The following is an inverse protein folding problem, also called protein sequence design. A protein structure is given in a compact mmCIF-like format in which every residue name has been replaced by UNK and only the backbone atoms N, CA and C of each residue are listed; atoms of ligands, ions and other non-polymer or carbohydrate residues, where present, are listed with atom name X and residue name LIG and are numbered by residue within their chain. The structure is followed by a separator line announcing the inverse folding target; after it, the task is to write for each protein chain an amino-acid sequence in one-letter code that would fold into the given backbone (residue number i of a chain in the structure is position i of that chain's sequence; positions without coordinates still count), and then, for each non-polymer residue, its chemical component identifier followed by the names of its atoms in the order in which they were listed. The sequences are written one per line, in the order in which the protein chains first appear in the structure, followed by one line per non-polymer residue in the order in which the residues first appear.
data_IF_669494443629
#
_entry.id   IF_669494443629
#
_cell.length_a   1.000
_cell.length_b   1.000
_cell.length_c   1.000
_cell.angle_alpha   90.00
_cell.angle_beta   90.00
_cell.angle_gamma   90.00
#
_symmetry.space_group_name_H-M   'P 1'
#
loop_
_entity.id
_entity.type
_entity.pdbx_description
1 polymer ?
#
# COMPACT_ATOMS: atom_id res chain seq x y z
N UNK A 1 -26.57 2.65 8.22
CA UNK A 1 -25.53 2.70 6.98
C UNK A 1 -24.63 4.07 7.94
N UNK A 2 -24.10 3.83 8.45
CA UNK A 2 -22.84 4.85 8.79
C UNK A 2 -21.90 5.08 7.70
N UNK A 3 -21.98 6.15 6.61
CA UNK A 3 -21.33 6.38 5.80
C UNK A 3 -19.89 7.53 6.34
N UNK A 4 -18.74 7.48 6.88
CA UNK A 4 -18.08 8.67 6.55
C UNK A 4 -17.63 9.42 5.85
N UNK A 5 -18.20 10.30 5.51
CA UNK A 5 -18.10 11.19 4.41
C UNK A 5 -18.00 12.38 4.97
N UNK A 6 -16.75 13.24 4.14
CA UNK A 6 -16.31 14.57 4.21
C UNK A 6 -17.40 15.31 3.59
N UNK A 7 -18.29 16.17 4.92
CA UNK A 7 -19.39 17.14 4.53
C UNK A 7 -19.58 17.15 3.43
N UNK A 8 -20.89 16.89 2.79
CA UNK A 8 -21.73 17.04 1.72
C UNK A 8 -21.69 16.36 0.38
N UNK A 9 -20.74 15.58 0.36
CA UNK A 9 -20.59 14.45 -1.04
C UNK A 9 -21.35 13.48 -0.99
N UNK A 10 -21.71 13.14 -2.12
CA UNK A 10 -22.51 11.50 -2.40
C UNK A 10 -22.02 10.56 -2.30
N UNK A 11 -22.16 9.49 -1.96
CA UNK A 11 -21.37 8.10 -2.39
C UNK A 11 -21.14 8.00 -4.26
N UNK A 12 -20.22 7.21 -4.37
CA UNK A 12 -19.53 7.39 -5.30
C UNK A 12 -21.16 5.84 -6.20
N UNK A 13 -20.63 5.06 -5.21
CA UNK A 13 -21.65 4.00 -5.84
C UNK A 13 -21.97 2.98 -4.48
N UNK A 14 -22.93 2.37 -4.91
CA UNK A 14 -23.31 1.17 -3.70
C UNK A 14 -23.05 0.06 -4.01
N UNK A 15 -23.03 -1.44 -3.20
CA UNK A 15 -22.59 -2.80 -3.53
C UNK A 15 -23.24 -3.25 -2.43
N UNK A 16 -22.86 -4.38 -2.51
CA UNK A 16 -23.35 -5.85 -2.03
C UNK A 16 -24.81 -5.37 -1.17
N UNK A 17 -25.57 -5.33 -2.08
CA UNK A 17 -26.79 -5.77 -2.25
C UNK A 17 -27.88 -6.66 -3.01
N UNK A 18 -28.27 -7.33 -3.36
CA UNK A 18 -28.72 -8.98 -3.79
C UNK A 18 -29.73 -8.18 -4.83
N UNK A 19 -30.53 -7.01 -4.89
CA UNK A 19 -30.90 -6.13 -6.04
C UNK A 19 -30.01 -5.63 -7.41
N UNK A 20 -28.64 -5.24 -6.79
CA UNK A 20 -27.85 -4.81 -7.42
C UNK A 20 -27.70 -6.18 -8.53
N UNK A 21 -27.91 -7.57 -8.39
CA UNK A 21 -27.50 -8.44 -9.47
C UNK A 21 -27.97 -8.26 -10.74
N UNK A 22 -27.15 -7.64 -11.71
CA UNK A 22 -27.79 -7.24 -12.85
C UNK A 22 -26.88 -8.21 -14.01
N UNK A 23 -25.69 -8.48 -13.77
CA UNK A 23 -24.71 -8.74 -14.54
C UNK A 23 -23.78 -9.97 -14.14
N UNK A 24 -23.45 -10.55 -15.07
CA UNK A 24 -22.69 -11.97 -14.54
C UNK A 24 -21.37 -12.31 -13.81
N UNK A 25 -21.35 -12.59 -13.28
CA UNK A 25 -20.19 -12.74 -12.18
C UNK A 25 -20.51 -11.98 -10.98
N UNK A 26 -21.75 -11.39 -10.84
CA UNK A 26 -21.94 -10.28 -9.52
C UNK A 26 -21.72 -10.98 -8.29
N UNK A 27 -22.15 -10.84 -7.26
CA UNK A 27 -22.32 -11.61 -6.20
C UNK A 27 -22.85 -10.31 -4.79
N UNK A 28 -23.23 -10.78 -3.96
CA UNK A 28 -24.05 -10.29 -2.94
C UNK A 28 -24.00 -11.78 -1.56
N UNK A 29 -23.77 -10.83 -0.70
CA UNK A 29 -23.96 -12.02 0.80
C UNK A 29 -25.13 -11.22 1.63
N UNK A 30 -25.91 -12.00 2.32
CA UNK A 30 -27.08 -11.89 2.90
C UNK A 30 -27.94 -12.70 3.61
N UNK A 31 -27.97 -12.42 4.82
CA UNK A 31 -28.67 -13.40 5.70
C UNK A 31 -28.13 -14.72 5.81
N UNK A 32 -26.91 -14.78 5.32
CA UNK A 32 -25.87 -16.20 5.44
C UNK A 32 -25.82 -16.85 4.45
N UNK A 33 -26.81 -16.45 3.34
CA UNK A 33 -26.56 -16.81 2.11
C UNK A 33 -26.14 -16.31 0.70
N UNK A 34 -24.78 -16.74 0.06
CA UNK A 34 -24.53 -16.40 -1.15
C UNK A 34 -25.11 -16.18 -2.52
N UNK A 35 -25.65 -14.91 -3.04
CA UNK A 35 -26.16 -14.50 -3.98
C UNK A 35 -25.09 -14.57 -5.60
N UNK A 36 -24.99 -15.32 -6.41
CA UNK A 36 -24.66 -14.68 -7.59
C UNK A 36 -25.56 -15.32 -8.69
N UNK A 37 -24.44 -14.44 -9.81
CA UNK A 37 -25.50 -14.28 -11.00
C UNK A 37 -24.28 -14.90 -11.97
N UNK A 38 -24.71 -16.24 -12.20
CA UNK A 38 -24.09 -17.11 -13.07
C UNK A 38 -23.68 -16.49 -14.72
N UNK A 39 -22.80 -17.02 -15.34
CA UNK A 39 -22.82 -16.86 -17.03
C UNK A 39 -23.47 -17.45 -17.68
N UNK A 40 -24.38 -17.29 -18.76
CA UNK A 40 -25.33 -17.83 -19.28
C UNK A 40 -25.04 -19.23 -19.65
N UNK A 41 -25.63 -19.91 -19.55
CA UNK A 41 -25.44 -21.12 -19.63
C UNK A 41 -24.47 -22.15 -18.51
N UNK A 42 -23.97 -21.65 -17.91
CA UNK A 42 -23.09 -22.05 -16.42
C UNK A 42 -24.44 -22.92 -15.54
N UNK A 43 -24.36 -23.98 -15.28
CA UNK A 43 -25.34 -24.50 -14.20
C UNK A 43 -24.78 -24.21 -12.52
N UNK A 44 -25.31 -23.16 -11.47
CA UNK A 44 -24.60 -22.67 -10.50
C UNK A 44 -24.17 -23.80 -9.66
N UNK A 45 -24.82 -25.07 -9.46
CA UNK A 45 -24.14 -26.14 -8.33
C UNK A 45 -23.45 -26.77 -9.01
N UNK A 46 -22.63 -26.76 -10.58
CA UNK A 46 -21.30 -27.19 -10.64
C UNK A 46 -20.30 -26.23 -10.83
N UNK A 47 -20.06 -25.09 -9.74
CA UNK A 47 -19.60 -24.00 -9.38
C UNK A 47 -18.73 -24.55 -8.21
N UNK A 48 -17.63 -23.82 -8.03
CA UNK A 48 -16.80 -24.37 -6.72
C UNK A 48 -16.73 -22.85 -6.12
N UNK A 49 -16.83 -22.25 -4.57
CA UNK A 49 -16.52 -21.43 -4.71
C UNK A 49 -15.94 -21.22 -3.19
N UNK A 50 -14.80 -20.29 -3.36
CA UNK A 50 -13.65 -20.47 -2.26
C UNK A 50 -14.35 -19.29 -0.83
N UNK A 51 -14.95 -19.17 0.49
CA UNK A 51 -15.01 -18.44 1.53
C UNK A 51 -14.06 -18.39 2.08
N UNK A 52 -13.31 -16.95 2.46
CA UNK A 52 -12.33 -16.81 3.11
C UNK A 52 -12.94 -16.84 4.77
N UNK A 53 -12.17 -17.37 5.41
CA UNK A 53 -12.65 -17.66 6.94
C UNK A 53 -11.48 -17.05 7.66
N UNK A 54 -10.43 -16.74 7.03
CA UNK A 54 -9.03 -15.92 8.12
C UNK A 54 -8.71 -14.45 7.35
N UNK A 55 -8.38 -14.13 8.13
CA UNK A 55 -7.51 -12.34 7.89
C UNK A 55 -6.24 -12.35 7.73
N UNK A 56 -5.54 -13.45 8.26
CA UNK A 56 -4.11 -13.67 8.23
C UNK A 56 -4.13 -14.80 8.33
N UNK A 57 -2.81 -15.65 7.82
CA UNK A 57 -2.56 -16.86 6.88
C UNK A 57 -1.33 -16.83 8.08
N UNK A 58 -0.08 -16.00 7.90
CA UNK A 58 0.57 -16.08 8.50
C UNK A 58 0.94 -14.92 9.79
N UNK A 59 1.64 -14.95 10.68
CA UNK A 59 1.99 -13.74 11.36
C UNK A 59 3.83 -14.49 12.40
N UNK A 60 4.70 -13.53 11.52
CA UNK A 60 5.90 -14.21 12.40
C UNK A 60 6.22 -12.93 13.60
N UNK A 61 6.30 -13.46 14.69
CA UNK A 61 6.15 -12.50 15.60
C UNK A 61 7.18 -12.97 16.78
N UNK A 62 7.85 -12.15 17.24
CA UNK A 62 9.10 -12.08 17.94
C UNK A 62 8.65 -10.90 19.03
N UNK A 63 10.21 -10.82 19.97
CA UNK A 63 10.01 -9.77 20.81
C UNK A 63 11.34 -8.68 20.75
N UNK A 64 11.35 -7.50 21.10
CA UNK A 64 12.12 -6.60 20.74
C UNK A 64 13.82 -7.66 21.39
N UNK A 65 13.70 -8.49 22.66
CA UNK A 65 14.88 -8.54 23.66
C UNK A 65 15.31 -10.23 22.27
N UNK A 66 14.63 -11.05 21.47
CA UNK A 66 14.60 -12.41 20.63
C UNK A 66 13.54 -11.35 19.74
N UNK A 67 14.18 -11.65 18.70
CA UNK A 67 13.46 -11.90 17.34
C UNK A 67 13.27 -12.93 16.58
N UNK A 68 12.43 -13.35 16.01
CA UNK A 68 12.56 -14.40 14.98
C UNK A 68 13.67 -14.30 13.94
N UNK A 69 14.01 -15.41 13.70
CA UNK A 69 14.99 -14.90 12.64
C UNK A 69 14.91 -16.11 11.62
N UNK A 70 15.53 -15.39 9.95
CA UNK A 70 15.99 -16.30 9.53
C UNK A 70 14.75 -17.43 8.49
N UNK A 71 14.01 -17.07 8.35
CA UNK A 71 12.61 -17.57 7.69
C UNK A 71 12.83 -17.33 6.41
N UNK A 72 12.52 -18.10 5.27
CA UNK A 72 12.45 -18.02 3.82
C UNK A 72 10.88 -18.96 3.58
N UNK A 73 10.27 -17.86 2.82
CA UNK A 73 8.98 -19.13 2.06
C UNK A 73 9.49 -18.72 0.20
N UNK A 74 9.66 -20.26 -0.08
CA UNK A 74 9.64 -20.69 -1.33
C UNK A 74 8.82 -21.07 -1.94
N UNK A 75 8.51 -20.25 -3.29
CA UNK A 75 7.82 -20.93 -4.47
C UNK A 75 6.07 -21.09 -3.88
N UNK A 76 5.63 -20.21 -2.85
CA UNK A 76 4.40 -20.91 -1.93
C UNK A 76 3.16 -19.78 -2.46
N UNK A 77 1.91 -20.05 -2.17
CA UNK A 77 1.13 -19.10 -2.68
C UNK A 77 0.11 -18.79 -1.51
N UNK A 78 -0.02 -17.59 -1.14
CA UNK A 78 -1.10 -16.77 -0.18
C UNK A 78 -2.19 -16.55 -1.11
N UNK A 79 -2.86 -17.26 -0.63
CA UNK A 79 -4.55 -16.73 -1.05
C UNK A 79 -5.98 -16.98 -0.53
N UNK A 80 -7.03 -16.38 -0.38
CA UNK A 80 -8.24 -16.21 0.27
C UNK A 80 -8.00 -15.80 1.46
N UNK A 81 -7.80 -14.36 1.84
CA UNK A 81 -8.21 -14.04 3.08
C UNK A 81 -9.53 -13.26 2.94
N UNK A 82 -9.93 -12.83 4.31
CA UNK A 82 -11.10 -11.86 4.14
C UNK A 82 -10.66 -10.67 5.23
N UNK A 83 -12.18 -10.03 5.05
CA UNK A 83 -11.59 -8.69 6.23
C UNK A 83 -13.30 -8.23 6.24
N UNK A 84 -13.48 -8.49 7.34
CA UNK A 84 -15.02 -7.84 8.15
C UNK A 84 -14.22 -6.39 8.31
N UNK A 85 -14.81 -5.43 7.44
CA UNK A 85 -14.67 -3.75 8.44
C UNK A 85 -15.28 -3.58 9.28
N UNK A 86 -14.91 -2.57 10.35
CA UNK A 86 -15.16 -2.29 11.03
C UNK A 86 -16.62 -1.95 11.33
N UNK A 87 -17.38 -1.93 12.03
CA UNK A 87 -18.90 -1.15 12.31
C UNK A 87 -19.12 0.24 11.90
N UNK A 88 -18.57 0.58 12.61
CA UNK A 88 -18.34 2.40 12.61
C UNK A 88 -17.81 2.60 11.30
N UNK A 89 -17.66 2.29 10.35
CA UNK A 89 -17.06 2.52 9.14
C UNK A 89 -15.79 2.58 8.44
N UNK A 90 -15.24 2.76 7.61
CA UNK A 90 -13.98 2.82 7.03
C UNK A 90 -13.83 4.12 6.81
N UNK A 91 -12.87 4.98 7.07
CA UNK A 91 -12.10 6.19 6.18
C UNK A 91 -11.13 6.27 5.77
N UNK A 92 -10.98 5.46 4.55
CA UNK A 92 -9.35 5.06 3.91
C UNK A 92 -8.51 6.71 3.73
N UNK A 93 -7.39 6.84 4.52
CA UNK A 93 -6.58 7.86 3.71
C UNK A 93 -5.02 6.98 2.88
N UNK A 94 -4.39 8.06 2.55
CA UNK A 94 -3.28 7.45 1.93
C UNK A 94 -2.90 5.62 2.39
N UNK A 95 -2.47 5.15 1.14
CA UNK A 95 -2.10 4.16 1.92
C UNK A 95 -3.36 2.86 1.80
N UNK A 96 -4.28 2.94 2.17
CA UNK A 96 -5.17 1.88 2.82
C UNK A 96 -5.04 2.20 4.35
N UNK A 97 -4.41 3.28 4.73
CA UNK A 97 -4.73 3.28 6.55
C UNK A 97 -5.73 4.03 6.54
N UNK A 98 -6.49 3.38 8.15
CA UNK A 98 -7.67 4.28 8.04
C UNK A 98 -7.78 4.80 9.61
N UNK A 99 -8.70 5.62 9.39
CA UNK A 99 -9.08 6.57 10.92
C UNK A 99 -9.95 5.86 11.72
N UNK A 100 -10.09 5.34 13.56
CA UNK A 100 -10.85 5.07 14.02
C UNK A 100 -12.02 5.96 13.70
N UNK A 101 -13.10 5.75 13.90
CA UNK A 101 -14.44 6.65 13.79
C UNK A 101 -13.85 7.68 13.15
N UNK A 102 -15.07 8.79 13.71
CA UNK A 102 -15.39 10.02 12.96
C UNK A 102 -14.34 10.61 13.89
N UNK A 103 -13.48 11.12 14.42
CA UNK A 103 -12.27 11.51 15.32
C UNK A 103 -11.82 10.80 15.57
N UNK A 104 -11.36 9.86 15.50
CA UNK A 104 -10.40 9.14 15.56
C UNK A 104 -8.61 9.51 16.08
N UNK A 105 -8.15 9.16 16.82
CA UNK A 105 -7.25 9.83 17.24
C UNK A 105 -5.57 9.45 16.54
N UNK A 106 -6.09 7.77 15.84
CA UNK A 106 -5.20 6.40 16.12
C UNK A 106 -5.66 6.35 14.51
N UNK A 107 -4.46 5.69 13.53
CA UNK A 107 -4.48 5.30 12.27
C UNK A 107 -4.17 3.69 12.15
N UNK A 108 -4.65 2.95 11.76
CA UNK A 108 -4.67 1.58 11.78
C UNK A 108 -4.24 1.34 10.30
N UNK A 109 -3.68 -0.03 10.46
CA UNK A 109 -3.59 -0.84 9.21
C UNK A 109 -4.68 -1.84 8.79
N UNK A 110 -5.39 -1.93 7.88
CA UNK A 110 -6.06 -3.34 7.58
C UNK A 110 -5.23 -4.74 7.83
N UNK A 111 -5.96 -5.72 8.13
CA UNK A 111 -5.08 -6.78 8.50
C UNK A 111 -3.71 -7.52 7.23
N UNK A 112 -3.17 -7.88 7.12
CA UNK A 112 -2.44 -8.23 6.15
C UNK A 112 -2.47 -9.76 6.13
N UNK A 113 -2.54 -10.94 4.63
CA UNK A 113 -2.25 -12.00 4.94
C UNK A 113 -1.22 -12.78 5.57
N UNK A 114 0.17 -11.65 5.30
CA UNK A 114 1.32 -12.09 6.05
C UNK A 114 2.10 -10.90 6.90
N UNK A 115 2.18 -11.11 8.10
CA UNK A 115 2.98 -9.83 8.62
C UNK A 115 3.79 -9.87 9.71
N UNK A 116 5.04 -9.45 9.76
CA UNK A 116 5.88 -9.90 10.90
C UNK A 116 6.09 -8.66 11.65
N UNK A 117 6.29 -8.74 13.15
CA UNK A 117 6.84 -7.89 14.36
C UNK A 117 8.20 -8.04 14.96
N UNK A 118 8.75 -7.91 15.31
CA UNK A 118 10.12 -8.20 15.71
C UNK A 118 10.73 -9.59 15.19
N UNK A 119 10.79 -9.45 13.77
CA UNK A 119 11.30 -10.11 12.93
C UNK A 119 12.90 -10.22 12.79
N UNK A 120 13.80 -10.86 11.88
CA UNK A 120 14.89 -10.38 11.18
C UNK A 120 15.57 -11.32 9.81
N UNK A 121 15.59 -11.08 9.05
CA UNK A 121 16.32 -11.75 8.20
C UNK A 121 15.16 -12.77 7.22
N UNK A 122 13.82 -11.98 6.91
CA UNK A 122 12.46 -12.98 6.27
C UNK A 122 12.68 -12.72 4.95
N UNK A 123 12.05 -13.53 3.95
CA UNK A 123 12.71 -13.68 2.92
C UNK A 123 10.91 -14.28 1.91
N UNK A 124 10.46 -13.99 1.11
CA UNK A 124 9.71 -14.68 0.28
C UNK A 124 9.98 -14.76 -1.24
N UNK A 125 10.64 -16.06 -1.38
CA UNK A 125 10.98 -16.51 -3.23
C UNK A 125 10.34 -16.75 -4.08
N UNK A 126 9.98 -16.67 -4.93
CA UNK A 126 9.09 -16.67 -6.14
C UNK A 126 7.36 -17.19 -5.43
N UNK A 127 7.12 -16.21 -4.54
CA UNK A 127 5.39 -16.64 -3.86
C UNK A 127 4.68 -16.00 -5.08
N UNK A 128 3.20 -16.31 -4.40
CA UNK A 128 2.39 -15.52 -4.93
C UNK A 128 1.92 -15.39 -3.98
N UNK A 129 1.00 -13.79 -3.99
CA UNK A 129 0.04 -13.62 -3.17
C UNK A 129 -1.26 -12.93 -4.19
N UNK A 130 -2.55 -13.59 -4.05
CA UNK A 130 -3.51 -13.25 -4.68
C UNK A 130 -4.92 -13.41 -3.89
N UNK A 131 -6.17 -12.86 -4.02
CA UNK A 131 -7.03 -12.58 -3.89
C UNK A 131 -7.03 -12.61 -2.33
N UNK A 132 -6.61 -11.22 -2.02
CA UNK A 132 -6.76 -11.46 -0.38
C UNK A 132 -7.86 -9.84 -0.58
N UNK A 133 -8.79 -10.14 0.64
CA UNK A 133 -9.63 -9.12 0.80
C UNK A 133 -9.10 -8.34 1.96
N UNK A 134 -7.44 -7.45 2.01
CA UNK A 134 -7.07 -6.57 2.70
C UNK A 134 -5.61 -6.66 2.14
N UNK A 135 -4.80 -6.34 3.06
CA UNK A 135 -3.29 -6.20 2.81
C UNK A 135 -2.66 -7.53 2.06
N UNK A 136 -1.63 -7.56 1.61
CA UNK A 136 -0.89 -8.85 1.19
C UNK A 136 0.16 -9.46 1.96
N UNK A 137 0.81 -7.98 2.66
CA UNK A 137 1.74 -8.66 3.71
C UNK A 137 1.70 -7.02 4.58
N UNK A 138 2.39 -6.99 5.57
CA UNK A 138 2.68 -6.32 6.25
C UNK A 138 4.12 -6.41 7.47
N UNK A 139 5.07 -5.44 7.10
CA UNK A 139 5.91 -5.57 7.96
C UNK A 139 6.28 -4.27 9.06
N UNK A 140 5.79 -4.49 10.16
CA UNK A 140 5.37 -3.83 11.22
C UNK A 140 6.82 -3.46 12.37
N UNK A 141 6.25 -3.01 13.21
CA UNK A 141 7.52 -2.85 14.54
C UNK A 141 8.40 -3.56 14.81
N UNK A 142 9.72 -3.30 14.25
CA UNK A 142 11.02 -3.80 14.70
C UNK A 142 11.78 -4.71 14.11
N UNK A 143 10.89 -4.96 12.72
CA UNK A 143 11.30 -5.86 11.44
C UNK A 143 12.03 -5.37 11.05
N UNK A 144 13.33 -6.36 10.60
CA UNK A 144 14.94 -5.78 10.01
C UNK A 144 15.55 -6.87 9.22
N UNK A 145 15.24 -7.12 7.95
CA UNK A 145 15.86 -7.21 6.46
C UNK A 145 14.58 -7.96 6.17
N UNK A 146 13.75 -7.86 5.03
CA UNK A 146 12.55 -8.15 4.42
C UNK A 146 12.83 -8.49 3.25
N UNK A 147 12.56 -9.36 2.27
CA UNK A 147 13.30 -9.69 1.20
C UNK A 147 11.41 -10.34 0.31
N UNK A 148 11.15 -9.31 -0.60
CA UNK A 148 10.42 -10.29 -1.79
C UNK A 148 11.74 -9.93 -2.88
N UNK A 149 11.72 -11.81 -3.48
CA UNK A 149 12.44 -11.47 -4.64
C UNK A 149 11.59 -12.57 -5.65
N UNK A 150 11.20 -11.95 -7.20
CA UNK A 150 10.31 -12.95 -8.22
C UNK A 150 8.83 -12.92 -7.41
N UNK A 151 8.64 -12.40 -6.73
CA UNK A 151 7.16 -12.51 -5.62
C UNK A 151 6.13 -11.81 -6.85
N UNK A 152 4.51 -12.51 -6.68
CA UNK A 152 3.72 -12.09 -7.64
C UNK A 152 2.90 -11.49 -6.43
N UNK A 153 1.77 -10.41 -6.41
CA UNK A 153 1.28 -9.47 -5.94
C UNK A 153 0.08 -9.42 -6.81
N UNK A 154 -0.84 -10.09 -6.23
CA UNK A 154 -2.49 -9.51 -7.46
C UNK A 154 -3.50 -9.76 -6.62
N UNK A 155 -4.50 -9.20 -7.43
CA UNK A 155 -6.19 -9.27 -6.61
C UNK A 155 -5.91 -9.48 -5.54
N UNK A 156 -5.36 -8.08 -4.76
CA UNK A 156 -5.76 -7.31 -3.29
C UNK A 156 -6.85 -6.36 -3.14
N UNK A 157 -7.28 -6.65 -2.46
CA UNK A 157 -8.54 -5.29 -1.87
C UNK A 157 -7.76 -4.14 -1.57
N UNK A 158 -6.21 -3.97 -0.73
CA UNK A 158 -5.85 -3.30 -0.18
C UNK A 158 -4.60 -2.57 -0.63
N UNK A 159 -3.65 -2.69 0.14
CA UNK A 159 -2.12 -2.29 -0.40
C UNK A 159 -1.55 -4.12 -0.69
N UNK A 160 -0.61 -3.89 -1.58
CA UNK A 160 -0.08 -5.02 -2.16
C UNK A 160 0.60 -5.37 -0.27
N UNK A 161 2.60 -4.84 -0.65
CA UNK A 161 3.23 -4.56 -0.05
C UNK A 161 3.35 -3.47 1.22
N UNK A 162 3.26 -3.61 2.37
CA UNK A 162 3.11 -2.25 3.37
C UNK A 162 4.53 -2.83 4.28
N UNK A 163 5.12 -1.58 4.57
CA UNK A 163 6.50 -1.51 5.00
C UNK A 163 6.57 -0.37 6.42
N UNK A 164 6.85 -0.55 8.00
CA UNK A 164 6.73 0.66 8.35
C UNK A 164 5.75 0.30 9.34
N UNK A 165 6.02 1.35 10.68
CA UNK A 165 5.57 1.42 12.36
C UNK A 165 4.91 2.70 12.40
N UNK A 166 3.75 2.89 11.53
CA UNK A 166 3.03 4.28 11.64
C UNK A 166 1.20 4.02 12.01
N UNK A 167 1.39 2.86 12.65
CA UNK A 167 -0.04 2.44 13.11
C UNK A 167 -0.28 2.42 14.49
N UNK A 168 -1.03 2.80 15.00
CA UNK A 168 -1.50 2.49 16.56
C UNK A 168 -0.39 4.34 16.81
N UNK A 169 -0.14 5.01 16.20
CA UNK A 169 -0.13 6.45 16.57
C UNK A 169 -0.86 7.11 16.93
N UNK A 170 -1.00 8.24 17.29
CA UNK A 170 -1.84 9.21 17.79
C UNK A 170 -1.80 10.01 16.52
N UNK A 171 -3.05 10.20 16.11
CA UNK A 171 -2.98 11.50 14.90
C UNK A 171 -3.71 12.35 15.09
N UNK A 172 -3.02 13.68 15.27
CA UNK A 172 -3.04 14.79 15.24
C UNK A 172 -3.31 15.61 13.94
N UNK A 173 -4.49 15.23 13.27
CA UNK A 173 -5.26 15.99 11.96
C UNK A 173 -3.88 15.89 11.00
N UNK A 174 -3.56 14.44 10.74
CA UNK A 174 -2.87 13.72 9.47
C UNK A 174 -0.95 13.95 10.29
N UNK A 175 -1.06 14.00 11.58
CA UNK A 175 0.35 14.36 11.71
C UNK A 175 0.97 12.73 12.89
N UNK A 176 0.66 11.77 12.47
CA UNK A 176 1.56 10.50 13.13
C UNK A 176 3.25 11.03 12.75
N UNK A 177 4.20 11.20 13.20
CA UNK A 177 5.47 11.00 13.05
C UNK A 177 5.94 10.36 14.23
N UNK A 178 7.08 9.88 13.87
CA UNK A 178 8.12 9.20 14.84
C UNK A 178 8.83 9.87 15.35
N UNK A 179 8.71 10.10 16.70
CA UNK A 179 10.42 10.80 17.32
C UNK A 179 11.74 10.32 16.82
N UNK A 180 12.60 10.36 16.50
CA UNK A 180 13.89 10.15 15.73
C UNK A 180 14.26 9.16 16.51
N UNK A 181 14.05 9.07 18.00
CA UNK A 181 14.67 8.20 19.21
C UNK A 181 13.93 7.12 19.03
N UNK A 182 12.50 7.06 18.26
CA UNK A 182 12.82 5.18 18.35
C UNK A 182 13.33 4.20 16.87
N UNK A 183 14.30 4.63 16.64
CA UNK A 183 14.67 4.18 15.56
C UNK A 183 15.11 2.34 15.66
N UNK A 184 15.39 2.12 17.38
CA UNK A 184 14.86 0.61 17.37
C UNK A 184 13.74 -0.25 17.05
N UNK A 185 12.85 0.60 16.70
CA UNK A 185 11.27 0.46 16.16
C UNK A 185 11.34 0.02 14.52
N UNK A 186 11.93 1.11 14.03
CA UNK A 186 12.10 1.63 13.20
C UNK A 186 12.39 -0.01 12.17
N UNK A 187 11.39 -0.49 11.00
CA UNK A 187 11.57 -1.26 9.99
C UNK A 187 12.83 -0.96 8.94
N UNK A 188 13.42 -1.62 8.62
CA UNK A 188 14.64 -1.69 8.17
C UNK A 188 15.46 -2.46 7.30
N UNK A 189 16.14 -2.59 6.11
CA UNK A 189 16.91 -3.15 5.20
C UNK A 189 15.66 -4.25 4.44
N UNK A 190 14.97 -3.41 3.89
CA UNK A 190 13.69 -3.65 2.73
C UNK A 190 14.02 -3.80 1.71
N UNK A 191 13.70 -5.18 1.13
CA UNK A 191 14.18 -5.39 -0.79
C UNK A 191 13.17 -6.37 -1.46
N UNK A 192 12.32 -5.39 -2.00
CA UNK A 192 11.55 -5.47 -3.59
C UNK A 192 12.21 -5.63 -4.32
N UNK A 193 12.00 -7.13 -5.56
CA UNK A 193 13.46 -7.13 -6.47
C UNK A 193 12.58 -8.19 -7.49
N UNK A 194 12.64 -7.45 -8.95
CA UNK A 194 12.26 -8.78 -9.72
C UNK A 194 10.57 -9.54 -9.37
N UNK A 195 9.86 -8.27 -8.81
CA UNK A 195 8.29 -8.73 -8.59
C UNK A 195 7.18 -8.01 -9.52
N UNK A 196 6.20 -9.02 -9.80
CA UNK A 196 5.16 -8.39 -10.39
C UNK A 196 4.17 -8.16 -9.37
N UNK A 197 3.55 -6.63 -9.54
CA UNK A 197 2.86 -6.35 -8.90
C UNK A 197 1.51 -5.35 -9.60
N UNK A 198 0.21 -5.91 -9.27
CA UNK A 198 -0.60 -5.53 -10.19
C UNK A 198 -2.28 -5.74 -9.15
N UNK A 199 -2.94 -4.94 -9.91
CA UNK A 199 -4.43 -5.14 -9.70
C UNK A 199 -4.69 -5.24 -8.06
N UNK A 200 -4.39 -4.12 -7.38
CA UNK A 200 -3.97 -3.70 -6.07
C UNK A 200 -4.74 -2.39 -5.80
N UNK A 201 -5.57 -2.78 -4.49
CA UNK A 201 -6.85 -1.53 -4.52
C UNK A 201 -8.14 -1.96 -4.55
N UNK A 202 -8.62 -3.00 -5.42
CA UNK A 202 -9.17 -3.54 -5.81
C UNK A 202 -10.75 -3.47 -5.26
N UNK A 203 -10.73 -3.10 -3.89
CA UNK A 203 -12.14 -3.19 -2.95
C UNK A 203 -11.50 -1.56 -2.32
N UNK A 204 -10.75 -1.16 -1.66
CA UNK A 204 -10.17 0.38 -1.17
C UNK A 204 -9.02 1.04 -2.17
N UNK A 205 -9.66 1.76 -2.41
CA UNK A 205 -9.18 3.06 -3.55
C UNK A 205 -7.75 3.74 -3.12
N UNK A 206 -7.46 3.71 -1.89
CA UNK A 206 -6.02 4.08 -1.28
C UNK A 206 -4.93 3.30 -1.48
N UNK A 207 -5.44 1.95 -1.87
CA UNK A 207 -4.08 0.74 -1.88
C UNK A 207 -3.20 1.21 -2.69
N UNK A 208 -1.75 1.54 -2.19
CA UNK A 208 -0.65 1.47 -3.47
C UNK A 208 0.00 0.07 -3.28
N UNK A 209 0.71 -0.53 -4.78
CA UNK A 209 1.09 -1.45 -4.62
C UNK A 209 2.42 -1.76 -3.56
N UNK A 210 2.83 -0.65 -3.50
CA UNK A 210 4.50 -0.36 -2.41
C UNK A 210 4.15 0.99 -1.46
N UNK A 211 3.68 0.43 -0.12
CA UNK A 211 3.89 1.53 0.46
C UNK A 211 4.28 1.51 1.55
N UNK A 212 5.28 2.29 2.24
CA UNK A 212 6.43 2.38 3.04
C UNK A 212 6.44 3.64 4.04
N UNK A 213 6.09 3.49 5.22
CA UNK A 213 6.28 5.02 6.34
C UNK A 213 7.13 4.13 7.37
N UNK A 214 8.23 5.49 8.17
CA UNK A 214 9.10 5.53 8.95
C UNK A 214 10.34 4.08 8.56
N UNK A 215 10.38 3.80 7.29
CA UNK A 215 11.08 2.65 7.17
C UNK A 215 12.73 3.07 6.83
N UNK A 216 13.57 2.67 6.82
CA UNK A 216 15.13 3.25 6.86
C UNK A 216 15.42 1.63 5.74
N UNK A 217 16.99 2.20 4.90
CA UNK A 217 17.01 1.26 3.92
C UNK A 217 16.34 0.65 3.59
N UNK A 218 15.46 1.30 2.23
CA UNK A 218 14.47 0.55 1.52
C UNK A 218 14.99 0.70 0.07
N UNK A 219 14.88 -0.69 -0.73
CA UNK A 219 15.42 -1.02 -1.71
C UNK A 219 13.99 -1.37 -2.98
N UNK A 220 13.62 -0.80 -4.09
CA UNK A 220 12.70 -1.20 -5.18
C UNK A 220 12.78 -1.23 -6.16
N UNK A 221 13.64 -2.18 -6.57
CA UNK A 221 14.10 -1.88 -7.72
C UNK A 221 13.68 -3.47 -9.08
N UNK A 222 13.77 -3.03 -9.77
CA UNK A 222 13.47 -4.35 -11.15
C UNK A 222 12.09 -4.74 -11.16
N UNK A 223 11.05 -4.08 -10.87
CA UNK A 223 9.79 -4.69 -10.26
C UNK A 223 8.56 -3.72 -11.64
N UNK A 224 8.22 -4.69 -12.09
CA UNK A 224 6.69 -4.39 -12.47
C UNK A 224 5.71 -4.32 -12.21
N UNK A 225 5.01 -2.95 -12.14
CA UNK A 225 3.62 -2.41 -11.13
C UNK A 225 3.02 -1.65 -12.79
N UNK A 226 1.42 -2.56 -11.89
CA UNK A 226 0.25 -1.90 -13.44
C UNK A 226 -1.17 -2.24 -12.39
N UNK A 227 -2.02 -1.25 -12.95
CA UNK A 227 -3.69 -1.96 -12.81
C UNK A 227 -3.41 -1.24 -10.98
N UNK A 228 -3.19 -0.16 -10.37
CA UNK A 228 -2.89 0.07 -9.23
C UNK A 228 -4.19 1.36 -8.80
N UNK A 229 -4.69 0.95 -7.49
CA UNK A 229 -5.71 1.83 -7.40
C UNK A 229 -5.41 3.18 -7.22
N UNK A 230 -4.04 3.30 -6.38
CA UNK A 230 -3.57 4.65 -5.76
C UNK A 230 -1.93 4.72 -6.62
N UNK A 231 -1.09 4.81 -5.62
CA UNK A 231 0.44 4.76 -5.83
C UNK A 231 0.91 3.14 -6.12
N UNK A 232 1.77 3.53 -7.48
CA UNK A 232 2.35 2.27 -7.60
C UNK A 232 3.67 1.98 -6.81
N UNK A 233 3.90 3.00 -6.03
CA UNK A 233 5.52 3.37 -5.05
C UNK A 233 4.51 4.51 -4.35
N UNK A 234 4.78 4.08 -2.95
CA UNK A 234 4.32 5.14 -1.89
C UNK A 234 5.78 5.30 -1.05
N UNK A 235 6.41 5.94 -0.81
CA UNK A 235 7.53 5.74 0.56
C UNK A 235 7.47 7.52 1.23
N UNK A 236 7.46 7.41 2.61
CA UNK A 236 7.41 7.96 3.34
C UNK A 236 5.92 8.20 3.88
N UNK A 237 6.24 9.00 5.04
CA UNK A 237 5.07 9.12 5.99
C UNK A 237 5.26 10.26 6.84
N UNK A 238 3.98 11.29 7.01
CA UNK A 238 4.19 12.63 8.17
C UNK A 238 4.76 13.67 7.26
N UNK A 239 3.31 14.70 6.84
CA UNK A 239 2.96 15.93 6.05
C UNK A 239 3.99 16.83 6.50
N UNK A 240 4.70 17.02 7.47
CA UNK A 240 5.66 18.09 8.44
C UNK A 240 6.65 18.18 8.11
N UNK A 241 7.71 19.09 8.58
CA UNK A 241 8.87 19.31 8.57
C UNK A 241 10.43 18.85 9.23
N UNK A 242 9.49 18.00 10.74
CA UNK A 242 9.96 17.41 11.44
C UNK A 242 10.81 16.01 10.90
N UNK A 243 12.38 16.33 11.62
CA UNK A 243 13.30 14.96 10.41
C UNK A 243 12.26 13.66 11.55
N UNK A 244 12.57 12.94 10.75
CA UNK A 244 12.39 11.32 10.98
C UNK A 244 13.12 10.30 11.02
N UNK A 245 13.24 8.84 11.39
CA UNK A 245 14.04 7.99 11.15
C UNK A 245 14.08 7.44 9.89
N UNK A 246 13.44 8.13 8.98
CA UNK A 246 13.17 7.74 7.25
C UNK A 246 14.60 8.13 6.69
N UNK A 247 14.75 7.17 5.61
CA UNK A 247 15.74 7.58 4.40
C UNK A 247 16.88 6.47 4.37
N UNK A 248 17.57 6.89 3.12
CA UNK A 248 18.42 5.66 2.54
C UNK A 248 17.47 5.10 1.31
N UNK A 249 16.37 5.37 0.77
CA UNK A 249 15.57 4.74 -0.47
C UNK A 249 16.05 4.97 -1.83
N UNK A 250 16.24 3.12 -2.28
CA UNK A 250 16.69 3.85 -3.85
C UNK A 250 15.52 2.72 -4.29
N UNK A 251 14.79 3.74 -5.46
CA UNK A 251 13.81 3.54 -6.48
C UNK A 251 14.27 3.21 -7.75
N UNK A 252 14.63 1.93 -8.16
CA UNK A 252 15.36 2.16 -9.39
C UNK A 252 15.11 1.18 -10.24
N UNK A 253 15.04 1.26 -11.76
CA UNK A 253 15.18 0.44 -12.77
C UNK A 253 13.81 -0.01 -13.18
N UNK A 254 12.69 0.65 -11.97
CA UNK A 254 11.13 -0.63 -11.88
C UNK A 254 10.42 0.24 -13.59
N UNK A 255 9.53 -0.42 -13.76
CA UNK A 255 8.61 0.17 -15.25
C UNK A 255 7.20 0.21 -14.34
N UNK A 256 6.40 1.36 -13.96
CA UNK A 256 4.86 1.51 -13.50
C UNK A 256 4.53 2.23 -14.42
N UNK A 257 3.50 1.93 -14.53
CA UNK A 257 2.06 2.07 -15.43
C UNK A 257 0.52 1.46 -15.17
N UNK A 258 -0.23 2.96 -15.40
CA UNK A 258 -1.83 2.58 -15.21
C UNK A 258 -1.68 2.59 -13.59
N UNK A 259 -1.73 3.36 -13.13
CA UNK A 259 -1.90 3.55 -11.76
C UNK A 259 -2.40 4.54 -11.13
N UNK A 260 -2.95 5.17 -10.08
CA UNK A 260 -4.21 5.72 -9.91
C UNK A 260 -5.28 6.09 -10.58
N UNK A 261 -5.80 4.58 -10.69
CA UNK A 261 -7.07 4.22 -11.79
C UNK A 261 -8.23 4.39 -10.86
N UNK A 262 -8.00 4.40 -9.77
CA UNK A 262 -9.45 4.64 -8.72
C UNK A 262 -9.73 6.32 -8.62
N UNK A 263 -10.01 6.75 -7.50
CA UNK A 263 -10.40 8.10 -6.76
C UNK A 263 -9.20 8.60 -6.50
N UNK A 264 -8.38 8.38 -6.34
CA UNK A 264 -7.19 9.51 -5.79
C UNK A 264 -6.74 10.32 -6.71
N UNK A 265 -6.54 11.49 -6.17
CA UNK A 265 -6.04 12.69 -6.75
C UNK A 265 -4.37 13.20 -6.59
N UNK A 266 -4.67 12.89 -5.24
CA UNK A 266 -3.47 13.51 -4.52
C UNK A 266 -2.13 12.64 -4.37
N UNK A 267 -1.61 11.96 -5.57
CA UNK A 267 -0.61 10.79 -5.39
C UNK A 267 -0.25 10.95 -6.77
N UNK A 268 1.04 9.97 -6.67
CA UNK A 268 1.27 9.79 -8.32
C UNK A 268 1.99 8.14 -8.52
N UNK A 269 2.37 7.91 -9.70
CA UNK A 269 2.88 6.33 -9.58
C UNK A 269 4.47 6.47 -8.78
N UNK A 270 5.25 7.12 -8.59
CA UNK A 270 6.14 6.93 -7.13
C UNK A 270 6.07 8.81 -6.40
N UNK A 271 5.99 8.29 -5.38
CA UNK A 271 4.81 9.58 -4.39
C UNK A 271 6.14 9.35 -3.29
N UNK A 272 6.82 10.90 -2.79
CA UNK A 272 7.15 10.82 -1.64
C UNK A 272 6.78 11.53 -0.77
N UNK A 273 6.74 11.78 0.89
CA UNK A 273 5.97 12.51 1.86
C UNK A 273 7.19 12.61 2.85
N UNK A 274 7.66 13.45 3.67
CA UNK A 274 7.83 13.61 5.26
C UNK A 274 9.75 13.67 4.79
N UNK A 275 10.31 13.93 5.84
CA UNK A 275 11.35 14.26 6.11
C UNK A 275 12.80 13.17 6.37
N UNK A 276 13.25 13.14 5.96
CA UNK A 276 14.55 12.40 5.76
C UNK A 276 15.55 12.91 7.05
N UNK A 277 16.55 11.42 7.77
CA UNK A 277 17.16 11.81 8.47
C UNK A 277 18.30 11.92 7.99
N UNK A 278 18.85 13.53 7.60
CA UNK A 278 19.98 13.89 6.80
C UNK A 278 21.27 13.45 7.14
N UNK A 279 21.38 12.48 8.11
CA UNK A 279 22.79 12.04 8.79
C UNK A 279 22.90 10.52 7.98
N UNK A 280 22.23 9.96 7.28
CA UNK A 280 21.45 9.17 5.75
C UNK A 280 22.28 9.93 4.25
N UNK A 281 22.77 8.45 3.90
CA UNK A 281 22.48 8.83 2.24
C UNK A 281 21.71 9.11 1.50
N UNK A 282 22.00 10.36 0.86
CA UNK A 282 20.95 10.53 -0.06
C UNK A 282 20.11 9.18 -0.60
N UNK A 283 18.28 9.32 -0.60
CA UNK A 283 17.88 8.40 -1.51
C UNK A 283 17.73 8.47 -3.13
N UNK A 284 17.69 7.42 -3.59
CA UNK A 284 18.00 7.62 -5.04
C UNK A 284 16.78 6.98 -5.75
N UNK A 285 16.70 7.94 -7.06
CA UNK A 285 15.36 7.47 -8.19
C UNK A 285 16.06 7.55 -9.20
N UNK A 286 16.14 6.06 -9.47
CA UNK A 286 16.82 5.68 -10.92
C UNK A 286 16.56 5.01 -11.96
N UNK A 287 16.71 5.70 -13.21
CA UNK A 287 16.32 4.57 -14.43
C UNK A 287 15.23 4.00 -14.79
N UNK A 288 14.23 4.35 -13.74
CA UNK A 288 13.04 3.69 -13.80
C UNK A 288 11.96 4.64 -14.82
N UNK A 289 11.36 3.64 -15.75
CA UNK A 289 10.55 3.89 -16.42
C UNK A 289 8.68 4.33 -16.12
N UNK A 290 8.16 5.17 -16.02
CA UNK A 290 7.16 5.41 -15.70
C UNK A 290 6.26 6.00 -16.99
N UNK A 291 4.58 5.64 -16.64
CA UNK A 291 3.98 6.24 -17.36
C UNK A 291 2.81 6.87 -16.70
N UNK A 292 2.94 8.44 -17.12
CA UNK A 292 2.08 9.61 -16.21
C UNK A 292 0.41 9.32 -16.61
N UNK A 293 -0.18 8.60 -15.95
CA UNK A 293 -1.82 7.96 -16.63
C UNK A 293 -2.88 9.20 -15.28
N UNK A 294 -2.46 8.65 -14.28
CA UNK A 294 -3.76 9.74 -13.29
C UNK A 294 -2.97 10.41 -12.21
N UNK A 295 -3.43 11.34 -11.17
CA UNK A 295 -2.50 11.98 -10.20
C UNK A 295 -1.82 13.51 -11.13
N UNK A 296 -1.66 13.87 -10.44
CA UNK A 296 -0.58 15.04 -10.07
C UNK A 296 0.78 14.93 -11.18
N UNK A 297 1.17 13.64 -11.23
CA UNK A 297 2.21 13.53 -12.39
C UNK A 297 3.02 12.42 -12.16
N UNK A 298 4.22 11.50 -12.36
CA UNK A 298 4.92 10.71 -12.68
C UNK A 298 5.76 10.27 -11.26
N UNK A 299 6.36 11.29 -11.38
CA UNK A 299 7.51 11.57 -9.40
C UNK A 299 6.47 12.28 -9.32
N UNK A 300 6.18 12.16 -7.49
CA UNK A 300 5.43 13.19 -6.94
C UNK A 300 6.48 13.75 -5.39
N UNK A 301 7.12 14.60 -5.11
CA UNK A 301 7.78 14.77 -3.85
C UNK A 301 6.85 15.89 -3.12
N UNK A 302 6.12 15.44 -1.96
CA UNK A 302 5.13 15.71 -1.27
C UNK A 302 5.94 16.28 0.19
N UNK A 303 5.01 16.86 1.09
CA UNK A 303 5.47 18.33 1.94
C UNK A 303 6.44 17.11 2.80
N UNK A 304 7.70 18.09 3.26
CA UNK A 304 8.78 17.87 3.84
C UNK A 304 10.10 16.62 3.10
N UNK A 305 9.67 16.57 2.17
CA UNK A 305 10.36 15.20 0.91
C UNK A 305 11.88 15.84 0.96
N UNK A 306 12.71 15.64 1.14
CA UNK A 306 13.86 15.81 1.01
C UNK A 306 15.39 15.17 0.86
N UNK A 307 16.62 15.25 0.34
CA UNK A 307 17.42 14.44 0.53
C UNK A 307 17.23 13.11 -0.43
N UNK A 308 16.87 13.71 -1.97
CA UNK A 308 16.30 12.41 -2.95
C UNK A 308 17.58 13.12 -4.61
N UNK A 309 18.37 11.71 -5.10
CA UNK A 309 18.62 11.67 -6.32
C UNK A 309 18.18 11.61 -7.16
N UNK A 310 17.28 12.34 -7.87
CA UNK A 310 16.46 11.76 -9.33
C UNK A 310 17.56 11.68 -10.72
N UNK A 311 17.76 10.91 -11.06
CA UNK A 311 18.55 10.71 -12.51
C UNK A 311 17.66 9.43 -13.37
N UNK A 312 17.91 9.24 -14.75
CA UNK A 312 17.99 8.66 -15.79
C UNK A 312 16.92 8.32 -15.96
N UNK A 313 15.75 8.80 -15.25
CA UNK A 313 14.20 8.02 -15.60
C UNK A 313 13.67 8.57 -17.02
N UNK A 314 12.63 7.80 -17.17
CA UNK A 314 11.59 8.36 -18.13
C UNK A 314 10.60 8.47 -17.88
N UNK A 315 9.70 9.55 -17.52
CA UNK A 315 8.81 10.25 -17.44
C UNK A 315 7.61 10.42 -18.68
N UNK A 316 6.40 8.93 -19.36
CA UNK A 316 6.19 9.01 -20.51
C UNK A 316 4.72 9.96 -20.03
N UNK A 317 3.97 10.93 -20.43
CA UNK A 317 3.40 11.60 -20.61
C UNK A 317 3.12 12.47 -19.67
N UNK A 318 2.04 13.16 -19.15
CA UNK A 318 1.69 14.06 -17.79
C UNK A 318 0.63 14.00 -17.19
N UNK A 319 0.83 13.60 -15.77
CA UNK A 319 -0.52 13.98 -14.87
C UNK A 319 -2.00 14.55 -15.47
N UNK A 320 -2.84 13.59 -14.81
CA UNK A 320 -4.23 13.79 -15.49
C UNK A 320 -5.34 14.88 -14.75
N UNK A 321 -4.33 15.50 -13.21
CA UNK A 321 -5.32 16.38 -12.71
C UNK A 321 -5.63 17.81 -13.32
N UNK A 322 -6.71 18.37 -13.82
CA UNK A 322 -6.90 19.37 -14.65
C UNK A 322 -6.28 20.84 -14.39
N UNK A 323 -5.85 21.02 -13.04
CA UNK A 323 -5.39 21.94 -12.81
C UNK A 323 -3.69 21.94 -12.99
N UNK A 324 -3.20 21.02 -13.16
CA UNK A 324 -1.76 20.19 -12.99
C UNK A 324 -1.24 19.42 -13.68
N UNK A 325 -0.58 19.62 -14.75
CA UNK A 325 -0.18 18.27 -16.09
C UNK A 325 1.66 18.53 -15.76
N UNK A 326 1.77 17.57 -15.05
CA UNK A 326 3.09 17.97 -14.79
C UNK A 326 3.80 15.87 -15.19
N UNK A 327 4.83 16.03 -15.38
CA UNK A 327 5.50 14.85 -15.38
C UNK A 327 5.68 14.53 -13.59
N UNK A 328 6.87 15.64 -13.16
CA UNK A 328 7.74 15.96 -11.87
C UNK A 328 6.87 16.96 -11.06
N UNK A 329 6.41 16.45 -10.16
CA UNK A 329 5.70 17.82 -8.74
C UNK A 329 6.55 17.56 -7.52
N UNK A 330 7.19 18.90 -7.60
CA UNK A 330 7.06 19.58 -6.06
C UNK A 330 6.14 20.29 -4.71
N UNK A 331 5.59 19.59 -3.68
CA UNK A 331 4.81 20.10 -3.26
C UNK A 331 4.96 20.59 -2.07
N UNK A 332 5.03 22.02 -1.76
CA UNK A 332 6.07 23.30 -0.81
C UNK A 332 7.28 23.70 -0.84
N UNK A 333 7.43 24.88 -0.68
CA UNK A 333 8.96 25.29 -0.97
C UNK A 333 10.02 24.51 0.01
N UNK A 334 9.80 23.78 0.86
CA UNK A 334 10.36 22.64 1.87
C UNK A 334 10.86 21.53 1.43
N UNK A 335 10.31 21.09 -0.27
CA UNK A 335 11.10 20.02 -0.93
C UNK A 335 12.28 20.35 -1.09
N UNK A 336 13.60 20.30 -0.72
CA UNK A 336 14.43 20.80 -1.08
C UNK A 336 15.31 19.09 -1.27
N UNK A 337 15.53 19.16 -2.23
CA UNK A 337 16.97 18.35 -2.49
C UNK A 337 18.34 18.98 -2.01
#
# INVERSE_FOLDING_TARGET
IYLPMVSGEQPAHLENAVFFLTEENEWAAKDGYLYYMPPVGVEINTLVFAVPRAERLVLIQGKQAKKVKNICFENITFAYTGWEKPNDGYCEIQATNYVEGTGGTKTYHPPAAAETRYAENIRFEGCTFINLGATAFNARKGTDGIYFRKTQVSDVSGTGLCFGYFDELPTDGFDPFHAKDDAENCVRNVGVEDCLLTRVGADFQGGSAICAGYVRDISVCHNTIFDIAYSGVALGWGWQDPRTVMGNFNVSYNRIYNTLAGLGYDGAEIYFVGKHDESLPLSVVEGNYVTCGGGLGGVYFDEGSNGYRMQNNVLEGLGNYPARKVALFFHHPNCGG
#
